data_IF_666821666005
#
_entry.id   IF_666821666005
#
_cell.length_a   1.000
_cell.length_b   1.000
_cell.length_c   1.000
_cell.angle_alpha   90.00
_cell.angle_beta   90.00
_cell.angle_gamma   90.00
#
_symmetry.space_group_name_H-M   'P 1'
#
loop_
_entity.id
_entity.type
_entity.pdbx_description
1 polymer ?
#
# COMPACT_ATOMS: atom_id res chain seq x y z
N UNK A 1 -5.67 18.75 12.89
CA UNK A 1 -4.79 18.98 11.62
C UNK A 1 -3.99 20.40 12.08
N UNK A 2 -4.43 21.42 12.97
CA UNK A 2 -3.91 22.07 13.58
C UNK A 2 -2.39 21.42 14.28
N UNK A 3 -2.62 20.94 15.78
CA UNK A 3 -1.93 20.09 16.53
C UNK A 3 -0.92 19.56 15.15
N UNK A 4 -1.12 19.10 14.77
CA UNK A 4 0.18 18.66 13.57
C UNK A 4 1.19 19.93 12.96
N UNK A 5 0.08 20.89 12.90
CA UNK A 5 1.16 22.01 12.45
C UNK A 5 1.87 22.67 13.03
N UNK A 6 1.65 22.52 14.50
CA UNK A 6 2.25 22.96 15.98
C UNK A 6 3.09 21.88 16.12
N UNK A 7 3.38 20.66 15.64
CA UNK A 7 4.28 19.90 16.08
C UNK A 7 5.00 20.18 15.21
N UNK A 8 4.75 20.01 13.74
CA UNK A 8 5.44 20.17 12.69
C UNK A 8 6.55 21.79 12.80
N UNK A 9 6.22 22.47 13.25
CA UNK A 9 6.99 24.14 13.45
C UNK A 9 7.88 23.56 14.42
N UNK A 10 7.44 23.00 15.29
CA UNK A 10 8.02 22.70 16.56
C UNK A 10 9.54 22.08 16.64
N UNK A 11 9.06 20.98 15.09
CA UNK A 11 10.08 19.88 14.92
C UNK A 11 11.18 20.60 13.66
N UNK A 12 11.13 21.65 13.27
CA UNK A 12 12.08 22.45 12.56
C UNK A 12 11.35 23.13 10.87
N UNK A 13 9.78 22.56 11.21
CA UNK A 13 8.76 23.30 9.99
C UNK A 13 8.63 22.16 8.87
N UNK A 14 9.27 20.92 8.75
CA UNK A 14 9.46 19.96 7.61
C UNK A 14 8.71 18.92 7.70
N UNK A 15 9.52 18.10 9.05
CA UNK A 15 9.15 16.99 9.80
C UNK A 15 7.48 16.88 10.32
N UNK A 16 6.73 16.20 9.87
CA UNK A 16 5.14 15.80 10.36
C UNK A 16 5.16 14.41 10.93
N UNK A 17 6.34 13.35 10.84
CA UNK A 17 5.92 11.82 10.88
C UNK A 17 6.18 11.34 12.21
N UNK A 18 5.25 10.43 12.70
CA UNK A 18 4.79 10.00 14.30
C UNK A 18 5.95 8.88 14.40
N UNK A 19 7.28 9.31 13.47
CA UNK A 19 8.11 8.44 14.17
C UNK A 19 9.46 9.29 13.92
N UNK A 20 10.68 9.13 14.98
CA UNK A 20 11.35 10.08 14.35
C UNK A 20 12.47 9.72 13.12
N UNK A 21 12.85 10.79 12.62
CA UNK A 21 13.28 10.91 11.55
C UNK A 21 14.56 9.75 11.52
N UNK A 22 15.59 9.73 12.39
CA UNK A 22 16.52 8.55 12.48
C UNK A 22 16.10 7.10 11.79
N UNK A 23 14.84 6.88 12.21
CA UNK A 23 14.65 5.48 11.40
C UNK A 23 14.88 5.74 10.19
N UNK A 24 14.60 6.53 8.97
CA UNK A 24 14.95 6.64 8.06
C UNK A 24 16.34 6.58 7.43
N UNK A 25 17.30 7.11 7.99
CA UNK A 25 19.14 7.09 8.25
C UNK A 25 19.23 6.19 8.67
N UNK A 26 18.01 5.13 9.85
CA UNK A 26 18.93 3.98 9.52
C UNK A 26 19.07 2.80 8.33
N UNK A 27 17.55 2.66 7.80
CA UNK A 27 17.09 2.54 6.72
C UNK A 27 18.29 2.40 5.47
N UNK A 28 18.97 3.44 4.89
CA UNK A 28 19.65 4.32 4.45
C UNK A 28 20.75 3.58 4.28
N UNK A 29 21.46 3.44 5.75
CA UNK A 29 22.53 2.76 6.10
C UNK A 29 22.36 1.48 6.28
N UNK A 30 21.27 0.77 5.61
CA UNK A 30 21.31 -0.96 5.56
C UNK A 30 20.73 -1.36 6.56
N UNK A 31 20.24 -0.79 7.71
CA UNK A 31 19.76 -0.99 9.32
C UNK A 31 18.14 -1.99 9.23
N UNK A 32 18.34 -2.67 10.12
CA UNK A 32 16.88 -3.72 9.46
C UNK A 32 16.02 -2.46 10.40
N UNK A 33 14.61 -1.66 10.05
CA UNK A 33 13.65 -1.23 10.93
C UNK A 33 12.57 -1.55 9.73
N UNK A 34 11.49 -2.05 10.97
CA UNK A 34 10.53 -2.51 10.23
C UNK A 34 9.41 -1.17 9.71
N UNK A 35 9.08 -1.44 8.49
CA UNK A 35 7.87 -0.15 7.70
C UNK A 35 8.05 1.50 8.46
N UNK A 36 8.93 1.86 8.35
CA UNK A 36 9.16 3.62 8.44
C UNK A 36 8.08 4.22 7.56
N UNK A 37 8.37 4.05 6.07
CA UNK A 37 7.75 5.06 5.25
C UNK A 37 5.90 4.30 5.29
N UNK A 38 5.73 3.02 5.71
CA UNK A 38 4.48 3.03 5.79
C UNK A 38 3.93 2.90 6.33
N UNK A 39 4.84 3.59 7.69
CA UNK A 39 4.18 4.07 8.73
C UNK A 39 3.96 5.53 8.81
N UNK A 40 4.50 6.73 7.69
CA UNK A 40 4.82 7.74 7.42
C UNK A 40 3.21 8.16 6.30
N UNK A 41 3.55 6.90 5.06
CA UNK A 41 2.57 7.15 4.08
C UNK A 41 1.04 7.00 4.49
N UNK A 42 0.82 6.72 5.94
CA UNK A 42 -0.45 6.66 6.18
C UNK A 42 -0.68 8.61 6.90
N UNK A 43 0.19 9.25 7.19
CA UNK A 43 0.24 10.62 7.80
C UNK A 43 0.09 11.21 6.40
N UNK A 44 0.65 11.13 5.18
CA UNK A 44 -0.05 11.73 4.18
C UNK A 44 -0.98 11.52 3.72
N UNK A 45 -1.74 10.14 3.41
CA UNK A 45 -3.03 9.69 3.62
C UNK A 45 -4.22 10.78 3.55
N UNK A 46 -3.77 11.07 5.02
CA UNK A 46 -4.47 11.61 6.18
C UNK A 46 -4.80 12.87 6.06
N UNK A 47 -3.77 13.33 5.70
CA UNK A 47 -3.13 15.13 5.30
C UNK A 47 -3.67 15.33 3.88
N UNK A 48 -4.34 14.44 2.76
CA UNK A 48 -4.30 14.62 1.78
C UNK A 48 -6.06 14.52 1.35
N UNK A 49 -6.35 13.65 2.24
CA UNK A 49 -7.66 13.31 2.61
C UNK A 49 -8.89 14.21 3.42
N UNK A 50 -8.04 15.42 4.13
CA UNK A 50 -8.30 16.30 4.89
C UNK A 50 -8.45 17.63 3.85
N UNK A 51 -7.48 17.21 3.00
CA UNK A 51 -7.10 18.23 1.77
C UNK A 51 -8.79 17.93 0.94
N UNK A 52 -8.82 17.06 0.23
CA UNK A 52 -9.74 16.76 -0.36
C UNK A 52 -11.08 16.98 -0.25
N UNK A 53 -11.35 16.17 0.93
CA UNK A 53 -12.44 16.06 1.61
C UNK A 53 -13.17 16.62 2.43
N UNK A 54 -12.59 17.42 3.35
CA UNK A 54 -12.58 18.68 3.91
C UNK A 54 -12.32 19.96 3.72
N UNK A 55 -11.95 20.38 2.31
CA UNK A 55 -11.48 21.58 1.71
C UNK A 55 -10.18 22.27 2.97
N UNK A 56 -9.34 21.36 3.51
CA UNK A 56 -8.70 21.73 4.53
C UNK A 56 -7.31 21.93 4.37
N UNK A 57 -6.96 23.40 3.93
CA UNK A 57 -5.99 23.42 3.42
C UNK A 57 -4.28 23.64 4.26
N UNK A 58 -4.72 23.87 5.48
CA UNK A 58 -3.51 23.58 6.68
C UNK A 58 -2.79 22.12 6.31
N UNK A 59 -3.58 21.12 6.32
CA UNK A 59 -3.54 19.48 6.03
C UNK A 59 -2.47 19.63 4.73
N UNK A 60 -2.59 20.30 3.58
CA UNK A 60 -2.09 20.34 2.23
C UNK A 60 -0.69 21.19 2.67
N UNK A 61 -0.73 22.45 3.76
CA UNK A 61 0.43 22.88 3.90
C UNK A 61 1.56 21.90 4.72
N UNK A 62 0.87 20.66 5.41
CA UNK A 62 1.66 20.28 6.11
C UNK A 62 2.11 19.25 5.56
N UNK A 63 1.47 18.62 4.44
CA UNK A 63 2.04 17.61 3.74
C UNK A 63 3.16 18.36 2.75
N UNK A 64 2.79 19.53 1.95
CA UNK A 64 3.98 19.79 1.27
C UNK A 64 5.29 20.10 1.95
N UNK A 65 4.99 20.69 3.18
CA UNK A 65 6.50 20.75 4.30
C UNK A 65 7.10 19.52 4.11
N UNK A 66 6.48 18.72 4.29
CA UNK A 66 7.20 16.92 5.13
C UNK A 66 7.48 16.90 3.59
N UNK A 67 7.10 16.92 2.56
CA UNK A 67 7.21 16.75 1.12
C UNK A 67 8.64 17.02 1.20
N UNK A 68 8.54 18.42 1.14
CA UNK A 68 10.42 18.77 1.01
C UNK A 68 11.36 18.11 2.45
N UNK A 69 10.72 17.80 3.16
CA UNK A 69 11.84 16.90 3.89
C UNK A 69 12.50 15.61 3.12
N UNK A 70 11.43 14.82 2.60
CA UNK A 70 11.86 13.81 1.61
C UNK A 70 12.19 14.20 0.17
N UNK A 71 11.76 15.06 -0.62
CA UNK A 71 13.03 15.85 -1.99
C UNK A 71 14.34 15.68 -1.20
N UNK A 72 14.49 16.52 0.04
CA UNK A 72 16.23 17.33 0.55
C UNK A 72 16.53 15.49 0.80
N UNK A 73 16.45 14.76 1.52
CA UNK A 73 16.29 13.42 2.09
C UNK A 73 16.78 12.42 0.74
N UNK A 74 16.08 12.33 -0.21
CA UNK A 74 16.22 11.04 -1.33
C UNK A 74 17.31 12.17 -2.35
N UNK A 75 17.38 12.96 -2.56
CA UNK A 75 18.19 13.86 -3.38
C UNK A 75 19.31 13.60 -2.91
N UNK A 76 20.08 13.35 -1.79
CA UNK A 76 21.47 12.70 -1.18
C UNK A 76 21.85 11.50 -1.78
N UNK A 77 20.64 10.43 -2.38
CA UNK A 77 21.33 8.92 -2.68
C UNK A 77 21.27 8.97 -4.06
N UNK A 78 22.38 7.87 -4.82
CA UNK A 78 22.36 7.28 -5.87
C UNK A 78 21.25 6.48 -6.13
N UNK A 79 21.03 6.46 -7.46
CA UNK A 79 20.11 5.66 -7.92
C UNK A 79 19.99 3.57 -7.39
N UNK A 80 21.35 3.38 -7.25
CA UNK A 80 21.65 1.81 -6.45
C UNK A 80 21.08 1.94 -4.91
N UNK A 81 21.31 3.03 -4.09
CA UNK A 81 21.22 3.57 -2.87
C UNK A 81 19.89 3.56 -2.51
N UNK A 82 19.30 4.55 -3.60
CA UNK A 82 17.32 4.65 -3.28
C UNK A 82 16.93 3.09 -3.68
N UNK A 83 17.58 1.97 -4.38
CA UNK A 83 16.84 1.05 -4.78
C UNK A 83 17.09 0.15 -3.39
N UNK A 84 18.22 0.03 -3.12
CA UNK A 84 18.44 -0.45 -1.12
C UNK A 84 17.47 0.04 -0.62
N UNK A 85 17.09 1.33 -0.66
CA UNK A 85 16.07 2.00 0.52
C UNK A 85 14.57 1.23 0.19
N UNK A 86 14.52 1.32 -1.51
CA UNK A 86 13.07 0.98 -1.72
C UNK A 86 13.04 -0.36 -1.64
N UNK A 87 13.96 -1.28 -1.11
CA UNK A 87 13.76 -2.35 -1.00
C UNK A 87 13.11 -2.77 0.95
N UNK A 88 13.37 -1.56 1.56
CA UNK A 88 12.72 -1.99 2.73
C UNK A 88 10.79 -1.80 2.50
N UNK A 89 9.81 -1.54 3.53
CA UNK A 89 8.45 -1.13 3.28
C UNK A 89 8.54 -0.09 3.12
N UNK A 90 7.95 0.36 1.93
CA UNK A 90 7.85 1.92 1.24
C UNK A 90 6.36 2.46 1.05
N UNK A 91 5.51 1.07 1.30
CA UNK A 91 4.02 1.31 1.30
C UNK A 91 3.50 2.14 -0.17
N UNK A 92 2.54 2.76 0.48
CA UNK A 92 1.82 3.73 -0.53
C UNK A 92 2.86 4.98 -1.23
N UNK A 93 3.87 5.52 -0.55
CA UNK A 93 4.99 6.35 -0.66
C UNK A 93 4.52 6.82 -2.38
N UNK A 94 4.90 6.25 -2.88
CA UNK A 94 4.76 6.33 -4.84
C UNK A 94 3.14 7.38 -5.20
N UNK A 95 2.07 6.41 -4.58
CA UNK A 95 0.89 7.27 -4.74
C UNK A 95 1.29 8.51 -3.96
N UNK A 96 1.49 8.87 -3.07
CA UNK A 96 1.61 10.38 -2.00
C UNK A 96 2.36 11.25 -3.06
N UNK A 97 3.14 11.15 -3.74
CA UNK A 97 3.91 11.58 -4.54
C UNK A 97 2.98 11.98 -5.64
N UNK A 98 2.51 10.81 -6.39
CA UNK A 98 0.90 11.19 -7.15
C UNK A 98 0.66 12.16 -7.13
N UNK A 99 -0.10 12.27 -5.82
CA UNK A 99 -1.59 12.76 -5.28
C UNK A 99 -0.89 14.38 -5.58
N UNK A 100 0.46 14.59 -4.55
CA UNK A 100 0.67 16.00 -4.51
C UNK A 100 0.60 16.81 -5.91
N UNK A 101 1.89 15.69 -7.01
CA UNK A 101 1.39 16.73 -8.14
C UNK A 101 0.41 16.68 -8.58
N UNK A 102 -0.33 15.69 -8.78
CA UNK A 102 -2.17 15.80 -9.30
C UNK A 102 -3.05 17.15 -8.63
N UNK A 103 -2.82 17.41 -7.19
CA UNK A 103 -3.38 18.54 -6.61
C UNK A 103 -2.83 20.28 -6.46
N UNK A 104 -1.36 19.84 -6.99
CA UNK A 104 -0.13 21.43 -6.70
C UNK A 104 0.40 21.70 -8.33
N UNK A 105 0.37 20.36 -8.95
CA UNK A 105 1.08 20.80 -10.30
C UNK A 105 2.94 20.76 -10.36
N UNK A 106 3.44 20.89 -9.08
CA UNK A 106 4.55 20.70 -8.21
C UNK A 106 5.43 20.00 -9.02
N UNK A 107 6.75 20.28 -10.11
CA UNK A 107 7.48 19.69 -10.78
C UNK A 107 8.35 18.75 -9.62
N UNK A 108 8.57 19.05 -8.38
CA UNK A 108 9.35 18.50 -7.42
C UNK A 108 9.01 17.19 -6.95
N UNK A 109 7.33 16.77 -7.22
CA UNK A 109 6.82 16.06 -7.19
C UNK A 109 6.56 14.58 -7.81
N UNK A 110 7.04 15.15 -9.34
CA UNK A 110 7.54 14.59 -10.58
C UNK A 110 8.70 13.15 -10.05
N UNK A 111 9.45 14.91 -9.51
CA UNK A 111 11.23 13.88 -9.11
C UNK A 111 10.79 13.03 -8.20
N UNK A 112 10.10 13.13 -7.44
CA UNK A 112 9.60 12.02 -6.13
C UNK A 112 9.37 11.22 -6.91
N UNK A 113 8.59 10.68 -7.79
CA UNK A 113 7.86 10.06 -8.12
C UNK A 113 9.25 9.24 -9.06
N UNK A 114 9.91 9.91 -9.57
CA UNK A 114 11.15 8.79 -10.19
C UNK A 114 12.17 8.65 -9.46
N UNK A 115 12.34 9.08 -7.73
CA UNK A 115 13.22 8.24 -6.57
C UNK A 115 12.58 7.43 -6.40
N UNK A 116 11.56 7.20 -6.16
CA UNK A 116 10.32 5.73 -5.59
C UNK A 116 9.89 5.09 -6.77
N UNK A 117 10.22 5.16 -7.99
CA UNK A 117 10.45 4.49 -8.80
C UNK A 117 11.58 2.83 -8.32
N UNK A 118 11.13 1.38 -7.85
CA UNK A 118 11.92 0.93 -7.43
C UNK A 118 11.84 -0.53 -8.69
N UNK A 119 12.67 0.19 -9.09
CA UNK A 119 13.62 -0.82 -10.75
C UNK A 119 13.62 -2.13 -10.68
N UNK A 120 14.07 -3.14 -9.50
CA UNK A 120 13.90 -4.13 -9.13
C UNK A 120 12.38 -4.73 -8.72
N UNK A 121 11.75 -3.61 -8.56
CA UNK A 121 10.02 -4.52 -8.62
C UNK A 121 9.47 -3.98 -10.38
N UNK A 122 9.89 -2.65 -10.72
CA UNK A 122 8.91 -2.26 -11.51
C UNK A 122 9.42 -2.83 -13.26
N UNK A 123 11.23 -2.89 -13.18
CA UNK A 123 11.44 -3.49 -14.51
C UNK A 123 11.12 -4.49 -15.06
N UNK A 124 11.24 -5.88 -13.62
CA UNK A 124 10.82 -7.06 -14.30
C UNK A 124 9.38 -6.81 -14.76
N UNK A 125 8.38 -6.10 -13.70
CA UNK A 125 6.74 -5.72 -14.35
C UNK A 125 6.59 -5.54 -16.12
N UNK A 126 7.34 -4.74 -15.80
CA UNK A 126 7.29 -3.80 -17.61
C UNK A 126 7.32 -5.02 -18.39
N UNK A 127 8.86 -6.11 -18.14
CA UNK A 127 8.92 -7.20 -19.12
C UNK A 127 7.90 -8.08 -18.78
N UNK A 128 7.06 -8.02 -18.17
CA UNK A 128 5.81 -9.35 -17.50
C UNK A 128 7.06 -10.58 -17.04
N UNK A 129 7.97 -10.19 -16.75
CA UNK A 129 8.82 -11.41 -15.35
C UNK A 129 7.95 -11.43 -14.02
N UNK A 130 7.90 -12.58 -13.63
CA UNK A 130 7.47 -13.03 -12.05
C UNK A 130 8.73 -12.98 -11.47
N UNK A 131 8.32 -11.72 -10.60
CA UNK A 131 9.27 -11.27 -9.37
C UNK A 131 9.05 -11.60 -8.10
N UNK A 132 7.02 -11.62 -8.07
CA UNK A 132 6.74 -11.70 -7.13
C UNK A 132 6.49 -12.82 -5.80
N UNK A 133 7.33 -13.85 -5.99
CA UNK A 133 7.03 -15.07 -5.18
C UNK A 133 8.49 -15.25 -4.48
N UNK A 134 7.69 -15.36 -2.59
CA UNK A 134 8.52 -14.97 -1.57
C UNK A 134 8.51 -13.31 -1.54
N UNK A 135 8.18 -12.75 -2.42
CA UNK A 135 7.62 -10.93 -2.01
C UNK A 135 7.09 -11.08 -0.92
N UNK A 136 6.66 -10.12 0.26
CA UNK A 136 5.97 -9.05 0.52
C UNK A 136 4.77 -8.77 0.29
N UNK A 137 3.58 -9.47 0.10
CA UNK A 137 2.30 -8.76 -0.85
C UNK A 137 2.10 -7.25 -0.21
N UNK A 138 1.87 -6.91 0.69
CA UNK A 138 1.35 -6.03 1.64
C UNK A 138 2.62 -4.53 1.15
N UNK A 139 3.61 -4.60 0.73
CA UNK A 139 4.58 -3.92 0.45
C UNK A 139 4.43 -3.61 -1.01
N UNK A 140 4.49 -4.88 -2.10
CA UNK A 140 4.37 -4.53 -3.36
C UNK A 140 3.30 -4.05 -3.82
N UNK A 141 1.63 -4.16 -3.48
CA UNK A 141 0.49 -3.87 -3.93
C UNK A 141 0.48 -2.42 -3.74
N UNK A 142 0.92 -1.76 -2.67
CA UNK A 142 0.42 -0.30 -3.02
C UNK A 142 1.55 0.38 -3.61
N UNK A 143 2.97 -0.09 -3.77
CA UNK A 143 3.86 0.50 -4.67
C UNK A 143 3.43 0.33 -5.88
N UNK A 144 2.80 -0.47 -6.56
CA UNK A 144 1.72 -0.76 -7.95
C UNK A 144 0.59 0.22 -7.71
N UNK A 145 -0.31 0.22 -6.75
CA UNK A 145 -1.53 1.14 -7.05
C UNK A 145 -0.84 2.43 -7.21
N UNK A 146 0.11 3.16 -6.29
CA UNK A 146 1.20 3.87 -7.16
C UNK A 146 1.41 3.85 -8.79
N UNK A 147 1.70 3.40 -9.15
CA UNK A 147 1.76 3.30 -10.47
C UNK A 147 0.98 3.48 -10.82
N UNK A 148 -0.39 2.84 -10.48
CA UNK A 148 -2.06 2.72 -11.12
C UNK A 148 -2.16 4.34 -11.18
N UNK A 149 -1.93 5.16 -9.94
CA UNK A 149 -2.19 6.34 -9.75
C UNK A 149 -1.90 7.11 -11.05
N UNK A 150 -0.44 7.20 -10.88
CA UNK A 150 0.68 7.32 -11.64
C UNK A 150 0.26 7.79 -12.97
N UNK A 151 -0.57 6.98 -13.72
CA UNK A 151 -1.34 6.77 -15.29
C UNK A 151 -2.37 7.70 -14.97
N UNK A 152 -3.13 7.39 -14.27
CA UNK A 152 -4.32 8.20 -14.21
C UNK A 152 -3.83 9.65 -14.33
N UNK A 153 -2.68 10.10 -13.66
CA UNK A 153 -2.54 11.62 -13.73
C UNK A 153 -1.22 11.86 -14.35
N UNK A 154 -0.78 11.13 -14.98
CA UNK A 154 0.39 11.29 -16.50
C UNK A 154 -0.31 11.04 -18.00
N UNK A 155 -0.47 9.90 -18.32
CA UNK A 155 -1.16 9.22 -18.57
C UNK A 155 0.37 8.79 -19.27
N UNK A 156 1.50 8.88 -18.58
CA UNK A 156 2.75 7.64 -19.23
C UNK A 156 1.90 6.10 -19.17
N UNK A 157 1.56 5.36 -20.18
CA UNK A 157 1.83 3.72 -20.61
C UNK A 157 2.63 3.59 -19.43
N UNK A 158 4.03 3.17 -19.62
CA UNK A 158 4.99 2.73 -18.43
C UNK A 158 3.86 2.08 -17.11
N UNK A 159 2.83 2.83 -16.69
CA UNK A 159 3.13 3.05 -15.40
C UNK A 159 1.25 2.02 -15.03
N UNK A 160 0.63 2.05 -16.30
CA UNK A 160 -0.02 1.31 -16.74
C UNK A 160 0.20 -0.02 -17.09
N UNK A 161 1.31 -0.20 -17.65
CA UNK A 161 1.52 -1.23 -17.89
C UNK A 161 2.30 -2.39 -16.58
N UNK A 162 2.82 -1.63 -15.90
CA UNK A 162 3.16 -1.97 -14.72
C UNK A 162 1.99 -2.54 -14.16
N UNK A 163 1.01 -2.12 -13.87
CA UNK A 163 0.13 -2.52 -13.18
C UNK A 163 -0.97 -3.81 -13.99
N UNK A 164 -0.86 -3.56 -14.97
CA UNK A 164 -1.65 -4.46 -15.66
C UNK A 164 -1.11 -6.32 -15.65
N UNK A 165 0.21 -6.10 -15.51
CA UNK A 165 1.06 -7.20 -15.76
C UNK A 165 1.40 -7.16 -13.94
N UNK A 166 1.73 -6.79 -13.50
CA UNK A 166 1.46 -6.79 -12.27
C UNK A 166 -0.14 -7.79 -11.71
N UNK A 167 -1.31 -7.39 -12.42
CA UNK A 167 -2.48 -8.10 -12.01
C UNK A 167 -2.26 -9.66 -12.51
N UNK A 168 -1.80 -9.45 -14.13
CA UNK A 168 -1.44 -10.78 -14.66
C UNK A 168 -1.01 -12.02 -13.83
N UNK A 169 0.37 -11.67 -13.44
CA UNK A 169 1.21 -11.98 -12.59
C UNK A 169 0.15 -12.58 -10.84
N UNK A 170 -0.41 -11.77 -10.22
CA UNK A 170 -0.56 -11.99 -9.14
C UNK A 170 -1.56 -13.26 -9.02
N UNK A 171 -2.64 -12.47 -10.07
CA UNK A 171 -4.01 -12.87 -10.16
C UNK A 171 -4.38 -14.02 -11.25
N UNK A 172 -4.01 -13.70 -11.82
CA UNK A 172 -4.18 -14.41 -13.86
C UNK A 172 -3.49 -15.73 -13.74
N UNK A 173 -2.34 -15.62 -13.60
CA UNK A 173 -1.52 -16.43 -13.62
C UNK A 173 -0.97 -17.53 -12.32
N UNK A 174 -1.15 -17.24 -11.37
CA UNK A 174 -1.27 -17.42 -9.55
C UNK A 174 -1.99 -17.95 -9.49
N UNK A 175 -3.65 -17.77 -9.67
CA UNK A 175 -4.38 -17.78 -8.66
C UNK A 175 -5.12 -17.22 -8.01
N UNK A 176 -6.10 -17.72 -7.33
CA UNK A 176 -6.59 -17.25 -6.12
C UNK A 176 -7.22 -18.20 -5.23
N UNK A 177 -7.59 -18.59 -3.67
CA UNK A 177 -8.66 -18.89 -3.45
C UNK A 177 -9.68 -19.25 -3.64
N UNK A 178 -10.59 -19.81 -3.18
CA UNK A 178 -12.15 -19.76 -3.58
C UNK A 178 -12.91 -18.43 -3.44
N UNK A 179 -12.38 -17.60 -1.74
CA UNK A 179 -12.46 -16.35 -1.42
C UNK A 179 -11.90 -15.31 -2.39
N UNK A 180 -11.02 -15.62 -3.03
CA UNK A 180 -10.61 -14.31 -3.55
C UNK A 180 -8.89 -14.11 -3.27
N UNK A 181 -8.44 -14.60 -1.97
CA UNK A 181 -7.12 -13.94 -1.44
C UNK A 181 -6.13 -15.28 -2.63
N UNK A 182 -4.89 -14.62 -1.88
CA UNK A 182 -3.69 -15.40 -2.76
C UNK A 182 -2.59 -15.68 -2.03
N UNK A 183 -2.37 -15.06 -0.76
CA UNK A 183 -1.21 -15.20 0.36
C UNK A 183 -1.22 -15.93 1.00
N UNK A 184 -0.20 -16.32 1.86
CA UNK A 184 -0.12 -17.08 3.27
C UNK A 184 1.33 -16.23 4.13
N UNK A 185 1.15 -16.04 5.07
CA UNK A 185 2.17 -15.81 5.87
C UNK A 185 2.23 -14.68 5.43
N UNK A 186 1.60 -13.70 4.64
CA UNK A 186 2.07 -12.08 4.04
C UNK A 186 2.38 -12.28 2.71
N UNK A 187 3.07 -13.40 2.08
CA UNK A 187 4.00 -13.37 1.13
C UNK A 187 3.21 -14.06 -0.09
N UNK A 188 3.67 -13.82 -1.47
CA UNK A 188 3.39 -14.21 -2.61
C UNK A 188 3.64 -16.18 -2.82
N UNK A 189 2.30 -16.16 -3.11
CA UNK A 189 2.67 -18.02 -2.85
C UNK A 189 3.32 -18.13 -4.44
N UNK A 190 4.33 -19.01 -4.76
CA UNK A 190 4.28 -19.67 -6.31
C UNK A 190 3.29 -19.83 -6.82
N UNK A 191 3.62 -19.31 -8.58
CA UNK A 191 2.88 -19.56 -9.47
C UNK A 191 2.02 -20.70 -9.46
N UNK A 192 0.46 -20.77 -9.55
CA UNK A 192 -0.35 -22.18 -9.36
C UNK A 192 -0.11 -23.10 -8.12
N UNK A 193 0.57 -22.58 -7.22
CA UNK A 193 0.80 -23.74 -5.97
C UNK A 193 -0.07 -22.89 -4.76
N UNK A 194 -0.69 -22.38 -5.00
CA UNK A 194 -1.73 -22.21 -4.23
C UNK A 194 -1.90 -23.17 -2.29
N UNK A 195 -2.00 -24.14 -3.13
CA UNK A 195 -2.27 -25.25 -2.24
C UNK A 195 -0.67 -25.93 -1.08
N UNK A 196 0.51 -25.52 -1.92
CA UNK A 196 1.84 -25.77 -1.33
C UNK A 196 1.93 -24.65 0.45
N UNK A 197 1.11 -23.98 0.56
CA UNK A 197 1.42 -22.80 1.74
C UNK A 197 0.09 -22.98 2.43
N UNK A 198 -0.99 -23.61 2.50
CA UNK A 198 -1.79 -23.68 2.73
C UNK A 198 -1.87 -23.69 4.26
N UNK A 199 -2.55 -23.00 5.10
CA UNK A 199 -2.21 -23.00 6.98
C UNK A 199 -3.11 -22.01 7.43
N UNK A 200 -2.74 -21.50 9.12
CA UNK A 200 -3.36 -20.57 9.54
C UNK A 200 -3.21 -19.05 9.23
N UNK A 201 -2.09 -18.63 8.31
CA UNK A 201 -1.83 -17.56 7.67
C UNK A 201 -2.27 -16.84 6.46
N UNK A 202 -3.71 -18.32 5.91
CA UNK A 202 -3.91 -17.74 4.72
C UNK A 202 -4.95 -16.20 4.26
N UNK A 203 -4.69 -15.72 3.26
CA UNK A 203 -5.74 -14.61 2.96
C UNK A 203 -5.70 -13.15 4.22
N UNK A 204 -4.21 -12.58 3.95
CA UNK A 204 -4.21 -11.50 4.99
C UNK A 204 -5.07 -10.30 4.72
N UNK A 205 -5.83 -9.87 5.56
CA UNK A 205 -6.30 -8.74 5.23
C UNK A 205 -6.34 -7.43 4.85
N UNK A 206 -4.58 -6.89 5.11
CA UNK A 206 -4.20 -5.93 4.06
C UNK A 206 -4.35 -5.86 2.37
N UNK A 207 -3.53 -7.70 2.27
CA UNK A 207 -3.14 -8.08 0.60
C UNK A 207 -4.88 -7.83 0.26
N UNK A 208 -6.15 -8.24 0.63
CA UNK A 208 -7.11 -8.42 0.23
C UNK A 208 -7.81 -6.74 -0.13
N UNK A 209 -7.39 -6.56 0.82
CA UNK A 209 -8.01 -4.46 0.89
C UNK A 209 -7.56 -3.79 -0.25
N UNK A 210 -5.94 -3.95 -0.46
CA UNK A 210 -5.23 -3.00 -1.44
C UNK A 210 -5.39 -3.70 -2.79
N UNK A 211 -6.00 -5.34 -2.80
CA UNK A 211 -6.30 -5.96 -4.33
C UNK A 211 -7.32 -5.23 -4.47
N UNK A 212 -8.27 -5.06 -3.92
CA UNK A 212 -9.67 -4.49 -4.44
C UNK A 212 -9.46 -3.25 -4.56
N UNK A 213 -8.72 -2.32 -4.30
CA UNK A 213 -8.17 -1.27 -4.76
C UNK A 213 -7.52 -1.09 -6.56
N UNK A 214 -6.63 -1.65 -6.70
CA UNK A 214 -6.01 -2.36 -7.80
C UNK A 214 -6.80 -2.67 -8.75
N UNK A 215 -7.99 -4.14 -8.65
CA UNK A 215 -8.94 -4.07 -9.23
C UNK A 215 -9.58 -2.70 -9.56
N UNK A 216 -9.66 -1.87 -8.66
CA UNK A 216 -10.79 -0.56 -9.14
C UNK A 216 -10.34 0.31 -9.90
N UNK A 217 -8.69 -0.05 -10.27
CA UNK A 217 -8.37 0.99 -11.21
C UNK A 217 -8.23 0.09 -12.72
N UNK A 218 -8.06 -0.48 -12.80
CA UNK A 218 -8.08 -1.82 -14.01
C UNK A 218 -9.57 -1.65 -14.11
N UNK A 219 -10.87 -1.64 -13.46
CA UNK A 219 -12.00 -1.72 -13.86
C UNK A 219 -12.52 -0.27 -14.77
N UNK A 220 -11.71 0.57 -13.82
CA UNK A 220 -12.56 2.19 -14.85
C UNK A 220 -11.65 1.93 -16.10
N UNK A 221 -10.77 1.42 -15.97
CA UNK A 221 -9.73 1.59 -17.63
C UNK A 221 -10.42 1.29 -18.26
N UNK A 222 -11.13 0.07 -18.45
CA UNK A 222 -11.03 -1.98 -18.88
C UNK A 222 -12.68 -1.36 -18.96
N UNK A 223 -13.55 -1.42 -18.10
CA UNK A 223 -15.08 -1.88 -17.81
C UNK A 223 -15.17 -3.25 -18.37
N UNK A 224 -14.17 -4.22 -17.98
CA UNK A 224 -13.86 -5.30 -17.44
C UNK A 224 -14.99 -5.87 -16.35
N UNK A 225 -16.33 -6.45 -16.57
CA UNK A 225 -16.88 -7.02 -15.21
C UNK A 225 -15.72 -7.56 -14.17
N UNK A 226 -14.97 -8.85 -14.92
CA UNK A 226 -14.35 -9.83 -13.91
C UNK A 226 -13.60 -8.75 -12.80
N UNK A 227 -13.07 -7.18 -13.10
CA UNK A 227 -12.69 -6.69 -11.56
C UNK A 227 -13.61 -6.65 -10.58
N UNK A 228 -14.35 -6.27 -11.28
CA UNK A 228 -15.98 -5.89 -10.27
C UNK A 228 -16.42 -7.06 -9.72
N UNK A 229 -16.37 -8.57 -10.19
CA UNK A 229 -16.48 -9.72 -9.62
C UNK A 229 -15.39 -9.99 -8.61
N UNK A 230 -14.08 -9.78 -8.85
CA UNK A 230 -13.03 -10.18 -7.91
C UNK A 230 -13.32 -8.90 -6.74
N UNK A 231 -13.92 -7.73 -6.79
CA UNK A 231 -13.78 -6.85 -5.74
C UNK A 231 -15.16 -7.20 -4.99
N UNK A 232 -16.20 -8.04 -5.75
CA UNK A 232 -17.24 -8.29 -4.93
C UNK A 232 -16.99 -9.91 -4.04
N UNK A 233 -16.32 -10.64 -4.87
CA UNK A 233 -15.64 -11.56 -4.05
C UNK A 233 -14.53 -11.52 -2.93
N UNK A 234 -13.53 -10.22 -2.94
CA UNK A 234 -13.00 -10.37 -1.86
C UNK A 234 -13.75 -9.36 -0.42
N UNK A 235 -14.58 -8.21 -1.56
CA UNK A 235 -15.50 -7.35 -0.26
C UNK A 235 -16.19 -8.66 0.74
N UNK A 236 -17.18 -9.35 0.39
CA UNK A 236 -17.71 -10.28 1.22
C UNK A 236 -16.70 -11.56 2.00
N UNK A 237 -15.86 -12.42 1.11
CA UNK A 237 -15.34 -13.50 1.07
C UNK A 237 -13.96 -13.19 2.28
N UNK A 238 -13.13 -11.83 2.05
CA UNK A 238 -12.30 -11.47 2.38
C UNK A 238 -12.46 -9.97 3.61
N UNK A 239 -12.68 -9.12 3.53
CA UNK A 239 -13.18 -8.45 4.20
C UNK A 239 -14.15 -8.22 5.68
N UNK A 240 -15.38 -9.03 4.83
CA UNK A 240 -16.56 -8.99 5.62
C UNK A 240 -16.46 -10.74 6.05
N UNK A 241 -16.41 -11.29 5.80
CA UNK A 241 -16.12 -12.89 6.40
C UNK A 241 -14.89 -12.72 7.41
N UNK A 242 -13.96 -12.26 7.31
CA UNK A 242 -12.79 -11.90 8.27
C UNK A 242 -12.88 -11.94 9.69
N UNK A 243 -14.31 -11.55 9.82
CA UNK A 243 -14.99 -11.28 11.06
C UNK A 243 -15.56 -12.81 11.93
N UNK A 244 -15.53 -12.79 12.96
CA UNK A 244 -15.87 -13.76 14.33
C UNK A 244 -16.70 -13.07 14.80
N UNK A 245 -17.95 -13.36 14.91
CA UNK A 245 -19.13 -12.80 15.83
C UNK A 245 -19.62 -14.15 16.80
N UNK A 246 -19.50 -13.61 17.93
CA UNK A 246 -19.63 -14.32 18.96
C UNK A 246 -21.26 -13.83 20.34
N UNK A 247 -21.84 -13.84 20.82
CA UNK A 247 -22.71 -13.78 21.71
C UNK A 247 -22.00 -12.94 23.09
N UNK A 248 -20.83 -13.44 23.35
CA UNK A 248 -20.24 -13.11 24.21
C UNK A 248 -18.46 -13.07 24.24
N UNK A 249 -17.86 -11.88 24.18
CA UNK A 249 -16.49 -11.98 24.15
C UNK A 249 -15.78 -12.65 25.82
N UNK A 250 -15.25 -13.92 25.29
CA UNK A 250 -14.01 -14.68 26.27
C UNK A 250 -13.25 -13.73 27.19
N UNK A 251 -13.31 -12.44 27.46
CA UNK A 251 -12.54 -11.60 28.09
C UNK A 251 -12.99 -10.79 28.93
N UNK A 252 -14.03 -11.38 30.04
CA UNK A 252 -14.59 -10.91 30.86
C UNK A 252 -15.32 -9.49 30.83
N UNK A 253 -15.91 -9.49 29.86
CA UNK A 253 -16.47 -8.17 28.90
C UNK A 253 -17.90 -8.50 28.61
N UNK A 254 -18.93 -8.09 29.71
CA UNK A 254 -20.01 -8.60 29.27
C UNK A 254 -20.91 -7.45 28.96
N UNK A 255 -20.91 -6.88 27.02
CA UNK A 255 -22.05 -6.38 26.47
C UNK A 255 -23.17 -6.64 26.43
N UNK A 256 -23.99 -5.47 27.17
CA UNK A 256 -25.68 -5.57 26.72
C UNK A 256 -25.94 -5.74 25.62
N UNK A 257 -25.18 -5.33 24.30
CA UNK A 257 -25.35 -5.58 23.30
C UNK A 257 -25.37 -7.27 22.41
N UNK A 258 -26.21 -7.81 21.26
CA UNK A 258 -26.36 -8.93 21.02
C UNK A 258 -25.01 -9.21 19.87
N UNK A 259 -24.16 -8.20 19.64
CA UNK A 259 -23.10 -8.93 19.02
C UNK A 259 -21.91 -8.26 18.31
N UNK A 260 -20.53 -8.89 19.55
CA UNK A 260 -19.52 -8.34 19.17
C UNK A 260 -18.54 -9.05 18.06
N UNK A 261 -18.47 -8.58 17.38
CA UNK A 261 -17.58 -8.70 15.93
C UNK A 261 -15.78 -8.69 16.17
N UNK A 262 -14.89 -9.83 16.16
CA UNK A 262 -13.38 -9.68 16.31
C UNK A 262 -13.30 -9.72 14.46
N UNK A 263 -12.78 -8.86 14.59
CA UNK A 263 -11.86 -8.86 13.07
C UNK A 263 -10.57 -9.66 13.06
N UNK A 264 -10.38 -10.51 12.32
CA UNK A 264 -9.36 -11.78 12.35
C UNK A 264 -8.55 -10.48 10.87
N UNK A 265 -7.32 -10.87 11.68
CA UNK A 265 -5.94 -10.61 10.21
C UNK A 265 -6.03 -10.86 9.13
N UNK A 266 -6.13 -12.82 9.36
CA UNK A 266 -5.82 -14.18 8.71
C UNK A 266 -7.42 -14.79 8.34
N UNK A 267 -7.59 -15.08 7.20
CA UNK A 267 -8.28 -16.10 7.57
C UNK A 267 -7.56 -17.81 7.25
N UNK A 268 -7.63 -18.51 8.02
CA UNK A 268 -7.28 -19.60 7.85
C UNK A 268 -8.08 -20.28 6.68
N UNK A 269 -6.87 -21.23 5.76
CA UNK A 269 -7.45 -21.67 4.84
C UNK A 269 -7.50 -23.31 4.86
N UNK A 270 -7.11 -24.16 6.22
CA UNK A 270 -7.04 -24.91 6.00
C UNK A 270 -7.93 -25.55 6.96
N UNK A 271 -8.85 -27.11 6.82
CA UNK A 271 -9.24 -27.10 7.90
C UNK A 271 -9.12 -27.52 8.98
N UNK A 272 -10.10 -27.04 9.98
CA UNK A 272 -10.01 -27.18 11.38
C UNK A 272 -9.86 -28.28 12.24
#
# INVERSE_FOLDING_TARGET
>A
VDELADCQKANGGQWAGPIPEKYLYRIAQGKQVWAPHYTIHKVFMGLLDMYEYAGNETALEIAENFADWFYDWTGRFSREEMNDILDFETGGMLEIWVELFAVTGKEKYKTLMERYYRERLFDPLLRGEDVLTNMHANTTIPEVIGCARAYDVTGDEKWRTIAENYWKLAVTDRGMYATGGQTCGEIWTPMKRLSARLGQKGQEHCTVYNMMRLAGFLFRWTGDPSYADYQERLLYNGLMAQGYWQSTLSHGFTSPYPSHGLLTYFLPMQAG
#
